data_IF_272598256411
#
_entry.id   IF_272598256411
#
_cell.length_a   1.000
_cell.length_b   1.000
_cell.length_c   1.000
_cell.angle_alpha   90.00
_cell.angle_beta   90.00
_cell.angle_gamma   90.00
#
_symmetry.space_group_name_H-M   'P 1'
#
loop_
_entity.id
_entity.type
_entity.pdbx_description
1 polymer ?
#
# COMPACT_ATOMS: atom_id res chain seq x y z
N UNK A 1 -2.22 -15.44 32.77
CA UNK A 1 -1.46 -13.87 32.01
C UNK A 1 -1.60 -14.14 30.71
N UNK A 2 -2.58 -13.30 30.02
CA UNK A 2 -2.40 -13.66 28.75
C UNK A 2 -1.20 -12.73 28.28
N UNK A 3 0.05 -13.39 27.79
CA UNK A 3 0.59 -12.34 26.84
C UNK A 3 0.24 -11.70 25.46
N UNK A 4 -0.10 -10.15 25.99
CA UNK A 4 -0.13 -9.71 24.77
C UNK A 4 0.79 -9.43 23.42
N UNK A 5 0.71 -9.70 22.72
CA UNK A 5 1.59 -9.63 20.92
C UNK A 5 1.91 -8.09 21.01
N UNK A 6 3.11 -7.91 21.35
CA UNK A 6 3.64 -6.82 20.80
C UNK A 6 3.39 -6.45 19.34
N UNK A 7 3.16 -5.28 18.67
CA UNK A 7 2.97 -4.94 17.55
C UNK A 7 3.99 -4.27 17.42
N UNK A 8 4.35 -5.33 15.84
CA UNK A 8 6.48 -4.97 15.58
C UNK A 8 6.50 -3.27 15.23
N UNK A 9 7.56 -3.05 15.19
CA UNK A 9 7.69 -1.37 14.83
C UNK A 9 7.73 -1.64 13.39
N UNK A 10 7.48 -1.24 12.50
CA UNK A 10 7.15 -0.67 11.14
C UNK A 10 9.28 -0.68 10.78
N UNK A 11 9.15 -1.18 9.27
CA UNK A 11 10.76 -0.95 8.82
C UNK A 11 10.74 0.69 8.31
N UNK A 12 12.13 0.76 7.99
CA UNK A 12 11.86 1.90 6.74
C UNK A 12 11.33 2.13 5.66
N UNK A 13 11.24 3.25 5.06
CA UNK A 13 10.35 3.37 4.14
C UNK A 13 11.46 4.05 2.84
N UNK A 14 11.78 3.80 1.89
CA UNK A 14 12.64 4.14 0.79
C UNK A 14 11.99 5.13 -0.09
N UNK A 15 10.69 5.01 -0.38
CA UNK A 15 9.73 6.06 -1.11
C UNK A 15 9.07 5.01 -2.43
N UNK A 16 9.38 3.20 -2.06
CA UNK A 16 8.74 2.44 -3.25
C UNK A 16 7.14 2.62 -3.00
N UNK A 17 6.26 3.31 -3.81
CA UNK A 17 4.93 3.51 -3.95
C UNK A 17 3.80 2.42 -3.85
N UNK A 18 4.75 1.27 -4.59
CA UNK A 18 3.94 -0.29 -4.37
C UNK A 18 3.67 -0.43 -2.88
N UNK A 19 4.74 -0.25 -1.97
CA UNK A 19 4.91 -0.63 -0.33
C UNK A 19 4.16 0.03 0.15
N UNK A 20 4.11 0.95 -0.27
CA UNK A 20 3.49 2.25 0.60
C UNK A 20 2.66 2.39 1.59
N UNK A 21 0.96 1.56 0.71
CA UNK A 21 -0.09 1.29 1.57
C UNK A 21 0.14 0.51 2.75
N UNK A 22 0.86 -0.51 2.42
CA UNK A 22 1.62 -1.72 3.33
C UNK A 22 2.00 -1.19 4.83
N UNK A 23 3.31 -0.30 4.00
CA UNK A 23 4.20 0.31 5.21
C UNK A 23 3.38 1.21 6.01
N UNK A 24 2.65 2.22 5.19
CA UNK A 24 1.78 3.15 6.15
C UNK A 24 0.56 2.42 7.54
N UNK A 25 0.29 1.41 6.79
CA UNK A 25 -1.17 0.55 7.82
C UNK A 25 -0.40 0.41 8.89
N UNK A 26 1.35 -0.34 8.99
CA UNK A 26 1.66 -0.88 9.91
C UNK A 26 2.38 0.45 10.77
N UNK A 27 2.46 1.22 10.31
CA UNK A 27 2.72 2.50 11.08
C UNK A 27 1.46 3.20 11.84
N UNK A 28 0.06 3.17 10.78
CA UNK A 28 -0.64 3.50 11.74
C UNK A 28 -1.09 2.29 13.04
N UNK A 29 -1.11 1.49 13.03
CA UNK A 29 -1.01 0.30 13.96
C UNK A 29 -0.02 0.46 15.29
N UNK A 30 0.99 0.79 14.65
CA UNK A 30 2.18 0.45 15.78
C UNK A 30 1.55 2.50 16.45
N UNK A 31 1.57 2.82 15.87
CA UNK A 31 1.52 4.39 17.00
C UNK A 31 -0.02 4.19 17.29
N UNK A 32 -0.91 3.44 17.40
CA UNK A 32 -2.32 3.14 18.10
C UNK A 32 -2.16 2.27 19.27
N UNK A 33 -1.42 1.51 18.67
CA UNK A 33 -0.85 0.36 20.04
C UNK A 33 0.12 1.08 21.26
N UNK A 34 0.94 2.19 20.42
CA UNK A 34 1.87 3.26 21.51
C UNK A 34 1.75 4.74 21.55
N UNK A 35 -0.03 4.93 22.36
CA UNK A 35 -0.13 6.07 22.79
C UNK A 35 0.27 6.78 23.36
N UNK A 36 1.37 6.04 24.53
CA UNK A 36 1.94 6.71 25.60
C UNK A 36 3.43 7.47 25.05
N UNK A 37 3.62 6.36 24.30
CA UNK A 37 4.82 7.20 23.19
C UNK A 37 4.40 8.16 21.85
N UNK A 38 3.29 7.81 21.56
CA UNK A 38 2.98 9.14 20.45
C UNK A 38 1.47 9.44 20.46
N UNK A 39 1.82 9.92 21.93
CA UNK A 39 0.08 10.89 22.19
C UNK A 39 0.16 12.20 21.87
N UNK A 40 1.06 12.80 20.96
CA UNK A 40 1.03 14.42 20.06
C UNK A 40 1.45 14.10 18.47
N UNK A 41 0.73 14.80 17.95
CA UNK A 41 0.94 14.92 16.82
C UNK A 41 2.92 15.40 15.87
N UNK A 42 2.86 15.71 16.97
CA UNK A 42 4.63 16.49 16.54
C UNK A 42 5.59 15.10 17.17
N UNK A 43 5.21 14.00 18.07
CA UNK A 43 5.89 12.60 18.34
C UNK A 43 4.87 11.92 17.05
N UNK A 44 4.40 11.77 16.51
CA UNK A 44 4.10 11.23 15.44
C UNK A 44 4.81 11.50 14.56
N UNK A 45 4.82 12.81 14.15
CA UNK A 45 5.11 13.10 12.80
C UNK A 45 6.67 13.08 13.03
N UNK A 46 7.23 13.26 13.89
CA UNK A 46 9.28 12.85 14.34
C UNK A 46 9.12 11.38 13.68
N UNK A 47 8.15 10.68 14.71
CA UNK A 47 8.79 8.95 14.75
C UNK A 47 8.89 8.36 13.18
N UNK A 48 7.39 9.04 12.34
CA UNK A 48 7.25 8.76 10.53
C UNK A 48 8.60 9.12 10.16
N UNK A 49 8.61 10.64 10.16
CA UNK A 49 9.92 11.04 9.41
C UNK A 49 11.24 10.02 9.88
N UNK A 50 11.23 9.67 11.29
CA UNK A 50 12.28 9.17 11.11
C UNK A 50 12.87 7.36 10.36
N UNK A 51 11.79 7.25 10.27
CA UNK A 51 11.67 5.87 9.65
C UNK A 51 11.79 6.37 7.84
N UNK A 52 11.87 7.46 7.10
CA UNK A 52 12.26 7.47 6.01
C UNK A 52 13.42 7.80 5.37
N UNK A 53 13.70 7.12 4.50
CA UNK A 53 15.35 6.46 4.42
C UNK A 53 14.95 6.72 2.61
N UNK A 54 16.28 6.46 1.87
CA UNK A 54 16.64 6.11 -0.09
C UNK A 54 16.29 7.69 0.01
N UNK A 55 15.04 7.64 -1.43
CA UNK A 55 14.60 8.37 -1.93
C UNK A 55 13.53 9.03 -0.96
N UNK A 56 12.52 8.81 0.01
CA UNK A 56 11.75 9.51 0.70
C UNK A 56 12.57 10.48 1.50
N UNK A 57 13.95 10.33 1.63
CA UNK A 57 14.77 11.13 2.75
C UNK A 57 15.30 12.70 2.11
N UNK A 58 15.16 12.60 0.85
CA UNK A 58 14.87 14.19 0.22
C UNK A 58 13.59 14.76 0.56
N UNK A 59 12.23 14.39 0.34
CA UNK A 59 11.25 14.85 0.93
C UNK A 59 10.90 15.34 2.61
N UNK A 60 11.64 13.96 3.27
CA UNK A 60 12.03 14.10 4.97
C UNK A 60 12.25 15.39 5.15
N UNK A 61 13.70 15.63 4.24
CA UNK A 61 14.01 17.09 4.28
C UNK A 61 13.22 18.12 4.19
N UNK A 62 12.62 18.46 3.24
CA UNK A 62 11.55 19.20 2.84
C UNK A 62 10.36 19.23 4.03
N UNK A 63 9.75 18.31 4.32
CA UNK A 63 8.62 18.47 5.29
C UNK A 63 9.06 19.14 6.52
N UNK A 64 10.35 18.42 7.13
CA UNK A 64 10.67 18.50 8.49
C UNK A 64 11.12 20.56 8.06
N UNK A 65 11.81 21.29 7.34
CA UNK A 65 11.78 22.20 7.04
C UNK A 65 10.21 23.12 7.10
N UNK A 66 9.93 22.93 5.93
CA UNK A 66 8.46 23.30 6.46
C UNK A 66 7.79 23.16 7.98
N UNK A 67 7.99 21.87 8.52
CA UNK A 67 7.04 21.93 9.73
C UNK A 67 7.60 22.97 10.67
N UNK A 68 9.15 23.51 10.30
CA UNK A 68 9.91 24.08 11.82
C UNK A 68 9.84 25.97 11.32
N UNK A 69 9.77 25.87 10.19
CA UNK A 69 10.14 27.38 9.32
C UNK A 69 8.19 27.77 9.48
N UNK A 70 7.22 27.05 9.29
CA UNK A 70 6.07 27.44 9.07
C UNK A 70 5.02 27.29 10.59
N UNK A 71 6.03 27.88 11.92
CA UNK A 71 5.30 26.86 13.04
C UNK A 71 4.03 25.74 12.92
N UNK A 72 4.81 24.65 12.23
CA UNK A 72 3.58 23.42 11.87
C UNK A 72 1.93 23.85 11.27
N UNK A 73 2.35 24.63 10.41
CA UNK A 73 0.89 25.07 9.74
C UNK A 73 0.27 23.96 8.92
N UNK A 74 1.47 23.73 7.97
CA UNK A 74 1.21 22.55 7.08
C UNK A 74 0.80 21.48 7.60
N UNK A 75 0.88 20.63 8.84
CA UNK A 75 0.51 19.66 9.20
C UNK A 75 0.31 19.61 10.31
N UNK A 76 -0.64 20.74 11.09
CA UNK A 76 -0.99 20.55 12.07
C UNK A 76 -1.35 19.49 13.06
N UNK A 77 -2.21 18.80 12.49
CA UNK A 77 -2.50 17.36 12.87
C UNK A 77 -2.45 15.64 12.19
N UNK A 78 -2.33 14.99 12.57
CA UNK A 78 -2.07 13.47 12.85
C UNK A 78 -2.79 12.95 11.22
N UNK A 79 -4.12 13.47 10.97
CA UNK A 79 -4.81 13.75 10.16
C UNK A 79 -3.98 14.26 8.67
N UNK A 80 -4.14 15.42 8.72
CA UNK A 80 -3.17 16.11 7.90
C UNK A 80 -1.45 15.71 7.47
N UNK A 81 -0.67 15.17 8.25
CA UNK A 81 0.09 14.08 8.25
C UNK A 81 0.26 13.33 7.44
N UNK A 82 -0.82 12.78 7.24
CA UNK A 82 -1.46 11.40 6.51
C UNK A 82 -1.92 11.45 5.02
N UNK A 83 -2.57 12.28 5.37
CA UNK A 83 -3.65 13.12 3.54
C UNK A 83 -1.99 13.17 3.03
N UNK A 84 -0.98 14.02 3.74
CA UNK A 84 0.55 15.02 2.89
C UNK A 84 1.65 13.50 2.74
N UNK A 85 1.50 12.47 3.16
CA UNK A 85 1.81 11.21 3.28
C UNK A 85 1.30 10.79 1.88
N UNK A 86 0.15 10.00 1.85
CA UNK A 86 -0.90 9.80 1.13
C UNK A 86 -0.52 10.43 -0.43
N UNK A 87 -0.89 11.77 -0.41
CA UNK A 87 -0.46 12.62 -1.62
C UNK A 87 0.57 12.48 -2.52
N UNK A 88 1.94 12.28 -1.35
CA UNK A 88 2.98 12.25 -2.30
C UNK A 88 3.50 10.63 -2.87
N UNK A 89 3.02 9.46 -1.94
CA UNK A 89 3.40 7.79 -2.12
C UNK A 89 2.65 6.94 -2.12
N UNK A 90 1.65 7.59 -2.18
CA UNK A 90 0.38 6.31 -2.89
C UNK A 90 0.58 6.41 -4.54
N UNK A 91 0.36 5.36 -5.07
CA UNK A 91 0.36 4.72 -5.85
C UNK A 91 -0.97 5.63 -6.67
N UNK A 92 -0.63 6.62 -7.38
CA UNK A 92 -1.65 7.24 -8.61
C UNK A 92 -2.23 5.57 -9.53
N UNK A 93 -3.55 5.86 -9.64
CA UNK A 93 -4.55 4.85 -10.39
C UNK A 93 -4.11 3.66 -10.08
N UNK A 94 -3.56 3.02 -8.86
CA UNK A 94 -3.72 1.76 -8.41
C UNK A 94 -4.77 0.63 -8.43
N UNK A 95 -5.80 1.35 -8.15
CA UNK A 95 -6.86 0.65 -8.87
C UNK A 95 -7.30 0.21 -10.25
N UNK A 96 -6.94 0.95 -10.93
CA UNK A 96 -7.09 1.10 -12.46
C UNK A 96 -5.98 0.14 -13.38
N UNK A 97 -4.80 0.33 -12.67
CA UNK A 97 -3.72 0.16 -12.92
C UNK A 97 -3.92 -1.54 -12.73
N UNK A 98 -4.44 -1.96 -11.49
CA UNK A 98 -4.78 -3.43 -11.47
C UNK A 98 -5.64 -4.33 -12.30
N UNK A 99 -6.77 -3.33 -12.43
CA UNK A 99 -7.88 -3.44 -13.91
C UNK A 99 -7.51 -3.77 -15.32
N UNK A 100 -6.63 -2.73 -15.66
CA UNK A 100 -5.76 -3.63 -16.61
C UNK A 100 -4.88 -4.16 -16.98
N UNK A 101 -3.97 -4.63 -15.66
CA UNK A 101 -3.51 -6.02 -15.74
C UNK A 101 -4.30 -7.11 -15.43
N UNK A 102 -5.58 -6.80 -14.89
CA UNK A 102 -6.78 -8.12 -14.67
C UNK A 102 -7.01 -8.60 -16.23
N UNK A 103 -7.30 -7.71 -16.68
CA UNK A 103 -7.65 -7.57 -18.04
C UNK A 103 -6.63 -8.40 -19.28
N UNK A 104 -5.45 -7.14 -18.91
CA UNK A 104 -4.53 -7.95 -20.29
C UNK A 104 -3.63 -8.72 -20.21
N UNK A 105 -3.22 -9.56 -18.73
CA UNK A 105 -2.27 -10.95 -18.61
C UNK A 105 -2.81 -11.87 -19.42
N UNK A 106 -1.84 -12.10 -20.11
CA UNK A 106 -2.05 -13.56 -20.35
C UNK A 106 -1.69 -14.75 -19.68
N UNK A 107 -2.49 -15.95 -19.43
CA UNK A 107 -1.61 -16.94 -19.00
C UNK A 107 0.12 -17.53 -19.68
N UNK A 108 0.23 -17.41 -21.32
CA UNK A 108 1.43 -17.38 -21.78
C UNK A 108 2.53 -18.88 -21.08
N UNK A 109 3.20 -19.22 -20.92
CA UNK A 109 4.34 -20.11 -20.33
C UNK A 109 4.24 -20.53 -18.82
N UNK A 110 3.08 -19.69 -18.15
CA UNK A 110 2.70 -19.73 -16.72
C UNK A 110 1.96 -21.06 -16.75
N UNK A 111 2.45 -21.53 -15.37
CA UNK A 111 1.03 -22.68 -14.90
C UNK A 111 -0.09 -21.88 -14.19
N UNK A 112 -0.88 -22.77 -14.46
CA UNK A 112 -2.57 -21.96 -14.40
C UNK A 112 -2.43 -21.70 -12.43
N UNK A 113 -1.75 -22.02 -11.41
CA UNK A 113 -1.59 -21.63 -10.35
C UNK A 113 -0.61 -20.41 -10.40
N UNK A 114 0.03 -19.98 -10.94
CA UNK A 114 0.92 -18.87 -11.03
C UNK A 114 0.09 -17.91 -11.62
N UNK A 115 -0.84 -17.95 -12.76
CA UNK A 115 -1.60 -17.48 -13.52
C UNK A 115 -2.87 -17.12 -12.55
N UNK A 116 -3.66 -17.92 -12.10
CA UNK A 116 -4.94 -17.69 -11.03
C UNK A 116 -4.57 -16.71 -9.67
N UNK A 117 -2.70 -17.19 -9.11
CA UNK A 117 -2.46 -16.12 -7.53
C UNK A 117 -2.49 -14.79 -8.34
N UNK A 118 -1.55 -14.26 -9.23
CA UNK A 118 -1.82 -13.21 -9.85
C UNK A 118 -3.09 -12.22 -10.43
N UNK A 119 -3.85 -13.00 -10.88
CA UNK A 119 -5.32 -12.63 -11.17
C UNK A 119 -6.04 -12.35 -9.98
N UNK A 120 -5.94 -13.42 -9.14
CA UNK A 120 -6.71 -13.04 -7.96
C UNK A 120 -5.99 -12.01 -7.19
N UNK A 121 -4.59 -11.38 -6.95
CA UNK A 121 -4.17 -10.38 -6.56
C UNK A 121 -4.67 -9.42 -7.45
N UNK A 122 -4.78 -8.98 -8.71
CA UNK A 122 -5.13 -8.24 -8.95
C UNK A 122 -6.36 -7.53 -9.21
N UNK A 123 -7.50 -8.64 -9.47
CA UNK A 123 -9.10 -8.27 -8.75
C UNK A 123 -8.85 -7.55 -7.09
N UNK A 124 -8.32 -8.49 -6.24
CA UNK A 124 -8.44 -7.46 -4.69
C UNK A 124 -7.96 -6.15 -4.47
N UNK A 125 -6.75 -6.10 -6.19
CA UNK A 125 -6.25 -4.62 -5.76
C UNK A 125 -6.93 -3.74 -6.73
N UNK A 126 -7.66 -4.01 -7.12
CA UNK A 126 -9.13 -3.45 -8.16
C UNK A 126 -9.83 -3.45 -7.03
N UNK A 127 -10.11 -3.18 -6.27
CA UNK A 127 -11.31 -3.41 -5.21
C UNK A 127 -12.65 -4.11 -6.09
N UNK A 128 -12.77 -4.69 -6.93
CA UNK A 128 -13.62 -5.10 -7.66
C UNK A 128 -14.46 -6.02 -7.26
N UNK A 129 -16.16 -6.34 -7.00
CA UNK A 129 -16.77 -7.11 -6.88
C UNK A 129 -17.31 -7.70 -8.57
N UNK A 130 -16.61 -8.73 -8.55
CA UNK A 130 -17.42 -9.19 -10.09
C UNK A 130 -18.40 -10.38 -10.04
N UNK A 131 -18.90 -10.47 -10.81
CA UNK A 131 -20.15 -11.61 -11.09
C UNK A 131 -19.16 -12.98 -11.28
N UNK A 132 -19.35 -14.37 -10.84
CA UNK A 132 -18.13 -15.45 -11.46
C UNK A 132 -18.53 -15.57 -13.13
N UNK A 133 -19.66 -14.93 -13.24
CA UNK A 133 -19.17 -15.64 -15.02
C UNK A 133 -18.10 -14.32 -15.39
N UNK A 134 -18.11 -13.42 -15.09
CA UNK A 134 -17.20 -12.13 -15.54
C UNK A 134 -15.57 -12.67 -15.77
N UNK A 135 -15.49 -13.36 -14.11
CA UNK A 135 -14.10 -13.97 -13.98
C UNK A 135 -14.31 -15.22 -15.15
N UNK A 136 -14.98 -16.14 -15.26
CA UNK A 136 -14.98 -16.95 -16.12
C UNK A 136 -14.67 -16.56 -17.66
N UNK A 137 -15.35 -15.83 -18.13
CA UNK A 137 -14.99 -15.36 -19.47
C UNK A 137 -13.94 -14.65 -19.50
N UNK A 138 -13.67 -13.82 -18.41
CA UNK A 138 -11.81 -13.32 -18.51
C UNK A 138 -10.80 -14.60 -18.49
N UNK A 139 -11.26 -15.50 -17.65
CA UNK A 139 -10.49 -16.54 -17.33
C UNK A 139 -10.08 -17.32 -18.89
N UNK A 140 -11.80 -17.90 -19.99
CA UNK A 140 -11.93 -18.06 -20.77
C UNK A 140 -11.01 -17.36 -21.81
N UNK A 141 -10.81 -16.36 -22.14
CA UNK A 141 -10.03 -15.39 -22.73
C UNK A 141 -8.89 -15.34 -22.85
N UNK A 142 -7.98 -15.61 -21.89
CA UNK A 142 -6.51 -15.36 -21.39
C UNK A 142 -5.93 -16.68 -20.95
N UNK A 143 -6.24 -17.54 -20.93
CA UNK A 143 -5.65 -18.89 -20.93
C UNK A 143 -5.47 -19.61 -21.74
N UNK A 144 -4.33 -20.60 -22.30
CA UNK A 144 -3.80 -21.61 -23.01
C UNK A 144 -5.22 -22.89 -23.28
N UNK A 145 -5.59 -22.28 -25.13
CA UNK A 145 -6.49 -23.23 -25.41
C UNK A 145 -6.55 -24.71 -25.21
N UNK A 146 -5.34 -25.26 -24.71
CA UNK A 146 -4.95 -26.60 -24.63
C UNK A 146 -6.05 -26.96 -22.80
N UNK A 147 -5.77 -25.60 -22.32
CA UNK A 147 -6.57 -26.57 -21.02
C UNK A 147 -7.84 -26.39 -20.99
N UNK A 148 -8.14 -24.85 -22.07
CA UNK A 148 -9.78 -25.38 -21.64
C UNK A 148 -10.69 -26.05 -22.55
N UNK A 149 -9.54 -26.65 -23.38
CA UNK A 149 -10.58 -28.62 -23.98
C UNK A 149 -10.07 -29.50 -22.95
N UNK A 150 -10.05 -28.94 -21.97
CA UNK A 150 -9.94 -30.18 -20.29
C UNK A 150 -10.79 -30.03 -19.62
N UNK A 151 -11.75 -28.58 -19.71
CA UNK A 151 -12.44 -28.45 -18.41
C UNK A 151 -13.71 -28.57 -19.14
#
# INVERSE_FOLDING_TARGET
>A
NSKVEKIAAPGHYDGDKKEYDDWRDNVVAYIDANTRAYGTDKAKFLYVTSLLRGEASTWRKHIRTQWTQHKGLLVLTWDRFLGVLDERFREINREEKARIRMLETKQGNWTTDEYLTDYNRFVLEAKLQLPNAFHIDNFKWNVNTEIIRKI
#
